data_IF_822006293008
#
_entry.id   IF_822006293008
#
_cell.length_a   1.000
_cell.length_b   1.000
_cell.length_c   1.000
_cell.angle_alpha   90.00
_cell.angle_beta   90.00
_cell.angle_gamma   90.00
#
_symmetry.space_group_name_H-M   'P 1'
#
loop_
_entity.id
_entity.type
_entity.pdbx_description
1 polymer ?
#
# COMPACT_ATOMS: atom_id res chain seq x y z
N UNK A 1 -45.68 20.85 -48.36
CA UNK A 1 -45.18 21.94 -47.79
C UNK A 1 -43.95 21.54 -46.78
N UNK A 2 -42.91 21.86 -46.98
CA UNK A 2 -41.48 21.61 -45.90
C UNK A 2 -41.50 22.05 -44.52
N UNK A 3 -40.93 21.12 -43.92
CA UNK A 3 -40.14 21.24 -43.00
C UNK A 3 -40.17 22.42 -41.74
N UNK A 4 -39.98 22.07 -40.37
CA UNK A 4 -38.66 21.27 -40.06
C UNK A 4 -39.20 20.34 -38.56
N UNK A 5 -39.14 19.84 -38.48
CA UNK A 5 -38.90 19.21 -36.60
C UNK A 5 -37.79 19.30 -36.11
N UNK A 6 -37.41 19.89 -34.61
CA UNK A 6 -36.85 20.44 -33.74
C UNK A 6 -36.17 19.23 -32.93
N UNK A 7 -35.36 18.82 -32.91
CA UNK A 7 -34.71 17.60 -33.07
C UNK A 7 -33.82 17.99 -31.78
N UNK A 8 -34.81 17.88 -30.33
CA UNK A 8 -33.54 17.88 -29.22
C UNK A 8 -32.40 17.39 -29.01
N UNK A 9 -31.10 18.16 -28.82
CA UNK A 9 -30.17 17.68 -28.79
C UNK A 9 -30.02 17.15 -27.38
N UNK A 10 -29.92 15.85 -27.48
CA UNK A 10 -29.64 15.02 -25.92
C UNK A 10 -28.36 15.04 -25.59
N UNK A 11 -28.08 16.46 -24.88
CA UNK A 11 -26.46 16.60 -24.66
C UNK A 11 -26.30 15.46 -23.69
N UNK A 12 -25.43 14.08 -23.93
CA UNK A 12 -25.19 13.21 -22.75
C UNK A 12 -23.89 13.78 -22.12
N UNK A 13 -24.08 14.52 -20.39
CA UNK A 13 -22.95 14.54 -19.89
C UNK A 13 -22.10 13.42 -19.37
N UNK A 14 -21.10 12.73 -20.02
CA UNK A 14 -20.28 12.21 -19.57
C UNK A 14 -19.18 12.67 -18.50
N UNK A 15 -20.25 12.14 -17.54
CA UNK A 15 -19.09 12.65 -16.09
C UNK A 15 -18.18 11.63 -15.56
N UNK A 16 -17.02 11.60 -16.16
CA UNK A 16 -15.90 11.09 -15.73
C UNK A 16 -15.72 10.83 -14.10
N UNK A 17 -16.37 10.19 -13.71
CA UNK A 17 -15.78 9.74 -12.01
C UNK A 17 -14.38 9.59 -11.89
N UNK A 18 -13.44 10.76 -11.49
CA UNK A 18 -12.04 10.38 -11.53
C UNK A 18 -12.15 9.66 -10.01
N UNK A 19 -11.19 8.49 -9.92
CA UNK A 19 -11.39 7.64 -8.90
C UNK A 19 -10.03 8.10 -7.90
N UNK A 20 -10.09 8.17 -6.77
CA UNK A 20 -8.59 8.56 -6.04
C UNK A 20 -7.98 7.70 -6.34
N UNK A 21 -6.54 8.07 -7.21
CA UNK A 21 -5.18 7.66 -7.13
C UNK A 21 -5.36 6.83 -5.48
N UNK A 22 -5.36 5.99 -5.36
CA UNK A 22 -4.66 5.44 -4.34
C UNK A 22 -2.93 5.50 -4.34
N UNK A 23 -2.12 6.14 -3.95
CA UNK A 23 -0.48 5.89 -4.14
C UNK A 23 -0.35 4.57 -3.25
N UNK A 24 0.52 3.64 -3.66
CA UNK A 24 1.22 2.34 -2.94
C UNK A 24 1.44 2.79 -1.60
N UNK A 25 1.24 2.58 -0.35
CA UNK A 25 1.70 2.87 0.81
C UNK A 25 2.60 1.67 1.56
N UNK A 26 3.66 1.74 1.43
CA UNK A 26 4.73 1.10 2.51
C UNK A 26 5.73 1.46 3.70
N UNK A 27 6.02 0.51 4.33
CA UNK A 27 6.07 0.76 5.75
C UNK A 27 7.32 -0.03 5.67
N UNK A 28 8.73 0.36 6.04
CA UNK A 28 10.17 -0.30 6.58
C UNK A 28 9.84 -1.35 7.93
N UNK A 29 10.69 -2.05 8.45
CA UNK A 29 10.42 -2.29 9.97
C UNK A 29 10.92 -3.21 10.16
N UNK A 30 11.26 -4.00 11.69
CA UNK A 30 12.00 -4.55 11.99
C UNK A 30 11.49 -5.69 13.08
N UNK A 31 11.72 -6.94 12.50
CA UNK A 31 11.16 -8.12 13.26
C UNK A 31 12.14 -8.81 14.00
N UNK A 32 11.44 -9.91 14.81
CA UNK A 32 12.42 -10.64 15.26
C UNK A 32 11.76 -12.10 15.53
N UNK A 33 12.17 -13.04 15.24
CA UNK A 33 11.70 -14.48 15.88
C UNK A 33 12.59 -15.12 17.08
N UNK A 34 12.38 -15.78 17.97
CA UNK A 34 12.86 -16.56 19.42
C UNK A 34 12.87 -17.98 18.76
N UNK A 35 14.05 -18.51 19.56
CA UNK A 35 14.10 -19.87 19.26
C UNK A 35 14.68 -20.73 18.00
N UNK A 36 15.29 -20.31 17.51
CA UNK A 36 16.44 -19.34 17.65
C UNK A 36 16.12 -18.05 17.35
N UNK A 37 16.98 -17.45 18.69
CA UNK A 37 16.95 -15.93 18.10
C UNK A 37 17.18 -15.47 16.52
N UNK A 38 16.07 -15.01 15.14
CA UNK A 38 16.32 -14.07 14.15
C UNK A 38 16.06 -12.87 14.14
N UNK A 39 16.72 -12.09 13.88
CA UNK A 39 15.91 -10.88 13.24
C UNK A 39 16.28 -11.00 11.37
N UNK A 40 15.35 -9.81 11.30
CA UNK A 40 15.30 -9.07 10.16
C UNK A 40 14.58 -7.88 9.86
N UNK A 41 15.04 -7.00 8.41
CA UNK A 41 14.23 -5.87 8.16
C UNK A 41 13.50 -6.01 6.85
N UNK A 42 12.59 -5.42 7.04
CA UNK A 42 11.54 -6.30 6.26
C UNK A 42 10.46 -4.73 5.19
N UNK A 43 10.10 -4.61 4.38
CA UNK A 43 9.02 -3.76 3.74
C UNK A 43 7.97 -4.35 2.69
N UNK A 44 7.05 -3.84 3.60
CA UNK A 44 5.89 -4.27 3.19
C UNK A 44 4.68 -3.34 2.84
N UNK A 45 4.09 -4.09 2.08
CA UNK A 45 2.90 -2.67 1.12
C UNK A 45 1.80 -2.82 2.19
N UNK A 46 1.44 -1.35 2.66
CA UNK A 46 0.27 -1.40 3.74
C UNK A 46 -1.30 -1.38 2.87
N UNK A 47 -1.91 -1.64 3.28
CA UNK A 47 -3.82 -2.01 3.12
C UNK A 47 -4.31 -0.74 3.48
N UNK A 48 -5.11 -0.20 2.30
CA UNK A 48 -6.00 1.43 2.59
C UNK A 48 -4.91 2.13 2.55
N UNK A 49 -5.86 3.60 2.55
CA UNK A 49 -5.24 4.66 2.30
C UNK A 49 -4.50 5.29 3.36
N UNK A 50 -4.17 4.95 4.28
CA UNK A 50 -3.61 5.39 5.75
C UNK A 50 -2.09 4.48 5.45
N UNK A 51 -1.21 5.54 4.66
CA UNK A 51 0.01 5.97 4.95
C UNK A 51 0.80 6.34 6.52
N UNK A 52 0.32 5.73 7.53
CA UNK A 52 0.95 6.22 8.78
C UNK A 52 1.49 5.48 9.84
N UNK A 53 2.51 6.01 10.49
CA UNK A 53 3.02 4.27 11.41
C UNK A 53 2.13 3.52 12.42
N UNK A 54 0.86 4.31 12.54
CA UNK A 54 -0.38 3.88 13.30
C UNK A 54 -0.79 2.88 12.57
N UNK A 55 -1.16 2.63 11.32
CA UNK A 55 -1.67 2.15 10.77
C UNK A 55 -0.51 0.62 10.34
N UNK A 56 0.83 1.03 10.29
CA UNK A 56 1.66 -0.03 10.14
C UNK A 56 1.97 -0.72 11.08
N UNK A 57 1.81 -0.36 12.57
CA UNK A 57 1.88 -0.70 13.83
C UNK A 57 0.67 -2.33 13.87
N UNK A 58 -0.55 -1.78 13.23
CA UNK A 58 -1.58 -2.56 13.41
C UNK A 58 -1.42 -3.79 12.23
N UNK A 59 -1.18 -3.87 11.03
CA UNK A 59 -1.40 -4.65 10.43
C UNK A 59 -0.17 -5.48 10.55
N UNK A 60 0.91 -4.80 10.30
CA UNK A 60 2.17 -5.60 10.36
C UNK A 60 2.55 -6.51 11.01
N UNK A 61 2.01 -6.78 12.85
CA UNK A 61 2.19 -7.85 13.06
C UNK A 61 1.38 -8.97 13.05
N UNK A 62 0.42 -8.94 12.57
CA UNK A 62 -1.33 -9.87 11.94
C UNK A 62 -0.22 -10.26 10.71
N UNK A 63 0.59 -9.62 9.89
CA UNK A 63 0.46 -10.59 8.64
C UNK A 63 2.21 -11.32 8.67
N UNK A 64 3.78 -10.59 9.41
CA UNK A 64 4.32 -11.34 9.82
C UNK A 64 4.09 -12.44 11.25
N UNK A 65 3.30 -12.48 11.57
CA UNK A 65 3.14 -13.63 12.86
C UNK A 65 2.82 -15.04 11.87
N UNK A 66 2.08 -14.91 10.93
CA UNK A 66 2.18 -16.50 10.53
C UNK A 66 3.01 -17.15 10.08
N UNK A 67 4.32 -16.48 10.06
CA UNK A 67 5.61 -16.94 9.97
C UNK A 67 6.14 -17.08 11.30
N UNK A 68 6.02 -16.86 12.29
CA UNK A 68 6.48 -16.67 13.88
C UNK A 68 7.25 -15.20 13.76
N UNK A 69 7.08 -14.23 13.15
CA UNK A 69 8.15 -13.05 13.48
C UNK A 69 6.66 -12.46 14.36
N UNK A 70 7.71 -11.36 15.23
CA UNK A 70 6.98 -10.48 16.24
C UNK A 70 7.91 -9.01 15.29
N UNK A 71 6.86 -8.34 15.18
CA UNK A 71 7.07 -6.91 15.16
C UNK A 71 8.06 -5.93 16.34
N UNK A 72 9.12 -5.31 16.32
CA UNK A 72 10.11 -5.02 16.97
C UNK A 72 9.96 -3.40 16.87
N UNK A 73 9.37 -2.89 15.70
CA UNK A 73 9.67 -1.32 15.41
C UNK A 73 9.34 -1.23 13.80
N UNK A 74 8.50 -0.37 13.68
CA UNK A 74 8.03 0.58 12.35
C UNK A 74 9.16 1.89 12.15
N UNK A 75 9.58 1.55 11.20
CA UNK A 75 11.10 2.69 11.01
C UNK A 75 10.63 3.56 10.82
N UNK A 76 9.79 3.78 9.08
CA UNK A 76 8.86 4.88 8.35
C UNK A 76 7.92 4.13 7.54
N UNK A 77 7.14 5.29 7.19
CA UNK A 77 6.08 4.83 5.76
C UNK A 77 6.87 5.89 4.74
N UNK A 78 6.12 5.24 3.57
CA UNK A 78 7.01 5.93 2.16
C UNK A 78 5.95 5.41 1.20
N UNK A 79 6.44 5.89 -0.10
CA UNK A 79 5.46 5.81 -1.60
C UNK A 79 6.60 4.97 -2.14
N UNK A 80 6.05 4.61 -3.23
CA UNK A 80 6.97 3.80 -4.01
C UNK A 80 8.40 4.11 -4.44
N UNK A 81 8.27 5.67 -4.26
CA UNK A 81 9.68 6.31 -4.66
C UNK A 81 10.93 6.03 -3.55
N UNK A 82 10.48 5.24 -2.32
CA UNK A 82 11.31 4.70 -1.30
C UNK A 82 11.75 3.21 -1.80
N UNK A 83 10.91 2.74 -2.65
CA UNK A 83 11.28 1.25 -2.43
C UNK A 83 12.50 0.79 -2.77
N UNK A 84 12.91 1.29 -3.96
CA UNK A 84 14.49 0.63 -4.47
C UNK A 84 15.61 0.85 -3.56
N UNK A 85 15.40 1.94 -2.92
CA UNK A 85 16.97 2.64 -1.79
C UNK A 85 16.83 0.89 -0.61
N UNK A 86 15.43 0.59 -0.34
CA UNK A 86 15.52 -0.60 0.52
C UNK A 86 15.32 -1.96 0.52
N UNK A 87 15.42 -2.38 -1.06
CA UNK A 87 14.97 -3.76 -1.83
C UNK A 87 16.28 -4.42 -1.85
N UNK A 88 17.79 -4.04 -0.91
CA UNK A 88 18.75 -4.83 -0.94
C UNK A 88 18.92 -5.18 0.41
N UNK A 89 18.47 -4.16 1.45
CA UNK A 89 18.28 -4.24 2.68
C UNK A 89 17.41 -5.79 3.06
N UNK A 90 15.71 -5.13 2.63
CA UNK A 90 14.87 -6.10 2.94
C UNK A 90 15.12 -7.63 2.27
N UNK A 91 15.84 -7.86 1.32
CA UNK A 91 16.59 -9.10 0.80
C UNK A 91 15.23 -9.86 0.34
N UNK A 92 15.23 -11.17 1.17
CA UNK A 92 13.90 -12.30 1.28
C UNK A 92 12.30 -11.68 1.78
N UNK A 93 12.88 -10.64 2.74
CA UNK A 93 11.67 -9.53 2.85
C UNK A 93 11.27 -8.19 2.21
N UNK A 94 11.72 -7.99 1.22
CA UNK A 94 11.53 -7.05 0.70
C UNK A 94 9.88 -7.86 -0.05
N UNK A 95 8.84 -6.81 0.04
CA UNK A 95 7.21 -7.02 -0.43
C UNK A 95 6.96 -8.15 -0.02
N UNK A 96 7.44 -9.39 0.80
CA UNK A 96 7.26 -10.54 1.28
C UNK A 96 5.57 -10.93 2.20
N UNK A 97 5.65 -10.06 2.80
CA UNK A 97 4.23 -10.13 3.66
C UNK A 97 3.47 -9.04 2.74
#
# INVERSE_FOLDING_TARGET
MRLLIPLPTLAVTLSLLAAPATAACYSDYKAKRDDPLRLHYGVIALNGNACTKAAAKKQIPKRIAADGWTLLNVLGVFDEAGLQERKKSAGKFYLRY
#
